data_IF_664195805072
#
_entry.id   IF_664195805072
#
_cell.length_a   1.000
_cell.length_b   1.000
_cell.length_c   1.000
_cell.angle_alpha   90.00
_cell.angle_beta   90.00
_cell.angle_gamma   90.00
#
_symmetry.space_group_name_H-M   'P 1'
#
loop_
_entity.id
_entity.type
_entity.pdbx_description
1 polymer ?
#
# COMPACT_ATOMS: atom_id res chain seq x y z
N UNK A 1 -40.04 10.56 -59.76
CA UNK A 1 -39.57 8.96 -58.63
C UNK A 1 -38.82 9.10 -57.99
N UNK A 2 -38.77 8.96 -57.21
CA UNK A 2 -38.08 9.79 -55.62
C UNK A 2 -37.16 8.88 -55.57
N UNK A 3 -35.47 9.01 -55.23
CA UNK A 3 -34.62 8.05 -55.22
C UNK A 3 -34.18 8.85 -53.55
N UNK A 4 -34.65 7.18 -52.79
CA UNK A 4 -34.34 6.75 -51.89
C UNK A 4 -32.72 7.04 -50.89
N UNK A 5 -32.56 8.08 -50.65
CA UNK A 5 -31.15 8.33 -49.62
C UNK A 5 -31.68 7.76 -48.14
N UNK A 6 -30.66 6.30 -47.90
CA UNK A 6 -30.82 5.60 -46.71
C UNK A 6 -29.71 6.18 -46.17
N UNK A 7 -29.79 7.42 -45.19
CA UNK A 7 -28.55 7.87 -44.69
C UNK A 7 -28.13 7.04 -43.39
N UNK A 8 -27.02 6.17 -43.40
CA UNK A 8 -26.60 5.16 -42.44
C UNK A 8 -26.17 6.27 -41.00
N UNK A 9 -27.14 6.21 -39.90
CA UNK A 9 -26.08 7.11 -39.24
C UNK A 9 -25.45 6.19 -38.21
N UNK A 10 -24.12 6.17 -38.27
CA UNK A 10 -23.10 5.56 -37.30
C UNK A 10 -23.28 6.22 -36.03
N UNK A 11 -24.00 5.74 -35.28
CA UNK A 11 -24.01 6.08 -33.76
C UNK A 11 -22.71 5.73 -33.26
N UNK A 12 -21.48 6.89 -33.52
CA UNK A 12 -20.44 6.63 -32.38
C UNK A 12 -20.37 6.83 -30.58
N UNK A 13 -20.87 5.53 -30.53
CA UNK A 13 -20.77 5.27 -28.87
C UNK A 13 -19.19 5.69 -28.36
N UNK A 14 -19.32 7.34 -28.81
CA UNK A 14 -18.03 7.46 -27.57
C UNK A 14 -18.36 7.59 -25.94
N UNK A 15 -17.71 6.23 -25.88
CA UNK A 15 -18.00 5.88 -24.46
C UNK A 15 -16.76 6.76 -23.50
N UNK A 16 -17.51 7.77 -23.15
CA UNK A 16 -15.96 8.95 -22.62
C UNK A 16 -15.48 8.01 -21.41
N UNK A 17 -14.25 7.69 -21.44
CA UNK A 17 -13.60 6.95 -20.62
C UNK A 17 -12.90 8.47 -19.74
N UNK A 18 -13.43 8.65 -18.75
CA UNK A 18 -13.06 9.36 -17.70
C UNK A 18 -12.46 8.63 -16.76
N UNK A 19 -11.24 8.56 -17.47
CA UNK A 19 -10.25 7.02 -16.51
C UNK A 19 -9.79 8.28 -15.01
N UNK A 20 -10.13 7.68 -13.70
CA UNK A 20 -9.41 8.57 -12.84
C UNK A 20 -7.64 7.72 -12.75
N UNK A 21 -6.85 9.04 -12.66
CA UNK A 21 -5.29 8.63 -12.90
C UNK A 21 -5.19 7.73 -11.41
N UNK A 22 -4.46 6.11 -11.86
CA UNK A 22 -3.73 6.06 -11.29
C UNK A 22 -3.02 6.23 -10.08
N UNK A 23 -3.71 6.16 -8.59
CA UNK A 23 -2.54 6.59 -7.58
C UNK A 23 -1.32 5.63 -7.72
N UNK A 24 -0.19 5.87 -6.87
CA UNK A 24 0.97 5.09 -6.79
C UNK A 24 1.44 5.47 -5.33
N UNK A 25 1.56 4.11 -4.49
CA UNK A 25 2.20 4.14 -2.70
C UNK A 25 2.66 3.24 -3.32
N UNK A 26 4.36 4.07 -2.67
CA UNK A 26 5.15 2.76 -1.68
C UNK A 26 5.54 2.38 -0.53
N UNK A 27 5.45 1.45 -0.35
CA UNK A 27 6.02 1.22 1.03
C UNK A 27 7.55 0.82 1.30
N UNK A 28 8.24 1.54 2.13
CA UNK A 28 9.64 1.42 2.32
C UNK A 28 9.67 0.82 3.77
N UNK A 29 10.48 0.35 3.87
CA UNK A 29 11.14 -0.40 5.43
C UNK A 29 12.30 -0.23 5.81
N UNK A 30 12.85 0.26 7.23
CA UNK A 30 14.15 1.17 7.65
C UNK A 30 13.95 -0.08 8.67
N UNK A 31 15.02 0.19 9.45
CA UNK A 31 16.01 -0.55 10.15
C UNK A 31 17.03 0.33 10.48
N UNK A 32 17.33 0.42 11.77
CA UNK A 32 18.56 1.88 12.20
C UNK A 32 18.38 2.04 13.69
N UNK A 33 18.80 3.56 14.03
CA UNK A 33 19.01 3.62 15.71
C UNK A 33 18.39 4.83 15.51
N UNK A 34 17.61 5.25 16.63
CA UNK A 34 17.68 6.44 17.35
C UNK A 34 18.80 7.25 18.60
N UNK A 35 19.75 8.08 18.07
CA UNK A 35 21.07 7.54 18.98
C UNK A 35 21.45 6.42 19.07
N UNK A 36 21.35 5.43 20.22
CA UNK A 36 21.44 4.26 20.74
C UNK A 36 20.62 3.45 20.61
N UNK A 37 19.49 3.79 20.52
CA UNK A 37 18.25 2.78 20.72
C UNK A 37 17.63 2.82 19.13
N UNK A 38 17.92 1.27 19.39
CA UNK A 38 17.30 0.57 17.59
C UNK A 38 15.51 0.49 17.59
N UNK A 39 15.72 0.62 16.62
CA UNK A 39 14.14 1.25 15.38
C UNK A 39 14.04 0.36 14.19
N UNK A 40 13.06 0.29 14.26
CA UNK A 40 12.07 0.03 12.53
C UNK A 40 11.22 0.94 12.25
N UNK A 41 11.14 1.50 11.22
CA UNK A 41 10.34 2.84 10.71
C UNK A 41 9.79 1.69 9.24
N UNK A 42 8.35 2.18 9.28
CA UNK A 42 7.77 2.11 7.70
C UNK A 42 7.26 3.48 7.01
N UNK A 43 7.71 4.11 6.15
CA UNK A 43 7.07 4.80 5.06
C UNK A 43 6.48 4.47 4.05
N UNK A 44 5.04 4.99 3.75
CA UNK A 44 4.03 5.21 2.71
C UNK A 44 4.62 6.48 1.80
N UNK A 45 4.76 6.23 0.94
CA UNK A 45 4.90 8.03 0.05
C UNK A 45 3.53 7.37 -1.14
N UNK A 46 3.45 8.42 -0.53
CA UNK A 46 2.41 8.58 -2.09
C UNK A 46 3.12 9.84 -3.28
N UNK A 47 3.44 9.30 -4.60
CA UNK A 47 3.78 9.75 -5.14
C UNK A 47 3.46 10.51 -6.28
N UNK A 48 2.07 11.21 -6.11
CA UNK A 48 1.09 12.31 -7.03
C UNK A 48 1.48 13.50 -5.67
N UNK A 49 1.86 13.70 -4.39
CA UNK A 49 1.76 14.44 -3.64
C UNK A 49 2.84 14.44 -2.54
N UNK A 50 3.71 13.33 -2.67
CA UNK A 50 5.15 13.39 -2.13
C UNK A 50 4.92 13.83 -0.56
N UNK A 51 3.33 13.30 0.14
CA UNK A 51 3.25 13.03 1.04
C UNK A 51 4.09 11.81 2.15
N UNK A 52 4.36 11.80 2.85
CA UNK A 52 4.79 10.70 4.13
C UNK A 52 3.70 10.52 5.02
N UNK A 53 3.60 9.12 5.26
CA UNK A 53 2.86 8.42 6.31
C UNK A 53 3.36 7.38 6.97
N UNK A 54 3.51 6.67 7.99
CA UNK A 54 4.38 6.28 8.52
C UNK A 54 4.23 5.65 10.16
N UNK A 55 4.80 4.76 10.32
CA UNK A 55 4.62 4.29 12.16
C UNK A 55 6.34 3.81 12.22
N UNK A 56 6.75 4.04 13.43
CA UNK A 56 7.80 3.26 13.34
C UNK A 56 7.79 3.01 15.23
N UNK A 57 8.84 1.99 15.81
CA UNK A 57 8.78 1.31 16.94
C UNK A 57 10.34 1.08 17.58
N UNK A 58 10.75 1.74 18.68
CA UNK A 58 11.70 0.86 19.44
C UNK A 58 12.08 -0.67 19.55
N UNK A 59 12.60 -1.32 18.78
CA UNK A 59 13.06 -3.09 19.62
C UNK A 59 12.29 -3.31 21.06
N UNK A 60 13.07 -2.64 21.68
CA UNK A 60 12.51 -3.14 23.27
C UNK A 60 10.96 -2.76 23.51
N UNK A 61 10.28 -1.82 23.15
CA UNK A 61 8.91 -1.50 23.35
C UNK A 61 8.07 -2.26 22.56
N UNK A 62 8.46 -2.81 21.41
CA UNK A 62 7.69 -4.08 20.36
C UNK A 62 6.75 -2.68 19.85
N UNK A 63 6.18 -3.82 18.56
CA UNK A 63 5.28 -2.85 17.82
C UNK A 63 4.04 -2.36 18.16
N UNK A 64 3.59 -2.78 19.66
CA UNK A 64 2.02 -2.51 19.56
C UNK A 64 2.55 -0.68 20.67
N UNK A 65 3.54 -0.93 20.80
CA UNK A 65 4.22 1.07 20.96
C UNK A 65 4.28 1.66 20.43
N UNK A 66 3.97 1.43 19.06
CA UNK A 66 4.37 2.34 17.41
C UNK A 66 3.91 3.64 18.30
N UNK A 67 5.04 4.37 17.15
CA UNK A 67 5.00 5.95 17.08
C UNK A 67 4.86 6.48 16.03
N UNK A 68 3.63 7.04 15.01
CA UNK A 68 3.28 7.76 13.91
C UNK A 68 4.34 8.47 13.68
N UNK A 69 4.17 8.82 12.16
CA UNK A 69 5.10 9.78 11.63
C UNK A 69 4.39 10.01 10.58
N UNK A 70 4.21 11.48 10.08
CA UNK A 70 3.99 12.20 8.74
C UNK A 70 4.83 13.50 8.35
N UNK A 71 4.59 13.43 7.11
CA UNK A 71 5.16 14.71 6.99
C UNK A 71 5.48 14.46 5.14
N UNK A 72 6.46 15.59 4.99
CA UNK A 72 6.45 15.30 3.28
C UNK A 72 8.22 15.34 2.76
N UNK A 73 8.43 14.79 1.22
CA UNK A 73 9.56 14.70 1.02
C UNK A 73 10.07 15.97 0.12
N UNK A 74 11.15 16.70 0.53
CA UNK A 74 11.69 17.74 0.63
C UNK A 74 12.95 17.90 -0.81
N UNK A 75 13.20 18.85 -1.49
CA UNK A 75 14.21 19.14 -2.55
C UNK A 75 15.60 18.16 -1.67
N UNK A 76 16.06 17.74 -2.23
CA UNK A 76 17.50 17.25 -2.74
C UNK A 76 17.46 15.50 -1.46
N UNK A 77 16.01 14.87 -1.98
CA UNK A 77 15.94 14.05 -0.75
C UNK A 77 15.98 14.01 0.47
N UNK A 78 15.54 15.61 1.16
CA UNK A 78 15.17 15.73 2.45
C UNK A 78 13.73 15.58 2.86
N UNK A 79 13.69 14.73 4.26
CA UNK A 79 12.60 14.01 4.88
C UNK A 79 11.96 14.87 5.97
N UNK A 80 10.78 15.54 6.57
CA UNK A 80 10.91 16.03 7.25
C UNK A 80 9.79 15.21 7.72
N UNK A 81 9.43 14.72 9.31
CA UNK A 81 8.35 13.96 9.82
C UNK A 81 7.75 14.80 11.14
N UNK A 82 6.57 14.48 11.44
CA UNK A 82 6.01 15.13 12.51
C UNK A 82 5.79 13.81 13.59
N UNK A 83 6.22 13.72 14.54
CA UNK A 83 6.06 12.61 15.12
C UNK A 83 4.97 12.54 16.38
N UNK A 84 3.73 11.54 16.45
CA UNK A 84 2.52 11.80 17.09
C UNK A 84 2.74 10.80 18.33
N UNK A 85 2.28 10.55 19.57
CA UNK A 85 2.28 9.10 20.02
C UNK A 85 0.26 9.79 20.18
N UNK A 86 -0.03 8.18 19.70
CA UNK A 86 -1.31 8.20 20.08
C UNK A 86 -2.01 7.55 21.42
N UNK A 87 -1.49 7.43 22.24
CA UNK A 87 -1.60 7.46 23.41
C UNK A 87 -1.67 8.33 24.52
N UNK A 88 -1.44 9.42 23.98
CA UNK A 88 -1.38 10.44 24.96
C UNK A 88 -2.00 11.75 24.01
N UNK A 89 -3.11 11.96 24.82
CA UNK A 89 -3.75 13.46 24.10
C UNK A 89 -3.43 14.28 24.88
N UNK A 90 -2.99 15.89 24.25
CA UNK A 90 -3.14 16.63 25.11
C UNK A 90 -4.94 17.21 25.99
N UNK A 91 -4.65 18.81 25.92
CA UNK A 91 -5.51 18.95 26.99
C UNK A 91 -7.12 19.76 25.93
N UNK A 92 -6.40 19.63 24.65
CA UNK A 92 -7.79 19.73 23.42
C UNK A 92 -7.91 18.62 22.68
N UNK A 93 -7.62 17.14 23.49
CA UNK A 93 -7.95 16.18 23.07
C UNK A 93 -7.03 15.83 21.48
N UNK A 94 -6.34 16.68 21.42
CA UNK A 94 -4.89 16.41 19.93
C UNK A 94 -4.28 15.45 20.27
N UNK A 95 -3.90 14.86 19.43
CA UNK A 95 -2.35 13.75 19.79
C UNK A 95 -0.80 14.53 19.30
N UNK A 96 -0.63 14.11 20.61
CA UNK A 96 0.67 14.65 21.33
C UNK A 96 1.93 14.87 20.22
N UNK A 97 2.31 15.83 19.80
CA UNK A 97 3.64 15.96 18.96
C UNK A 97 4.92 15.95 20.06
N UNK A 98 5.28 14.07 19.71
CA UNK A 98 6.54 13.76 20.87
C UNK A 98 7.54 14.51 20.15
N UNK A 99 8.07 14.08 18.66
CA UNK A 99 9.32 14.37 17.70
C UNK A 99 9.00 14.83 16.96
N UNK A 100 9.85 15.65 16.29
CA UNK A 100 10.36 16.24 14.52
C UNK A 100 11.64 15.73 14.22
N UNK A 101 11.35 14.41 12.93
CA UNK A 101 12.76 14.39 12.28
C UNK A 101 12.78 15.21 11.42
N UNK A 102 14.12 15.50 10.92
CA UNK A 102 14.90 15.81 9.89
C UNK A 102 15.94 14.81 9.18
N UNK A 103 15.52 14.13 7.76
CA UNK A 103 16.58 13.14 7.35
C UNK A 103 16.80 13.62 6.11
N UNK A 104 17.66 12.84 5.70
CA UNK A 104 18.36 12.78 4.14
C UNK A 104 18.84 11.75 3.50
N UNK A 105 18.27 11.19 2.46
CA UNK A 105 19.12 10.27 1.27
C UNK A 105 18.11 9.43 0.95
N UNK A 106 17.92 8.40 0.50
CA UNK A 106 17.22 7.21 -0.21
C UNK A 106 17.59 6.30 0.47
N UNK A 107 18.44 5.36 0.48
CA UNK A 107 18.79 4.20 0.79
C UNK A 107 18.79 3.87 1.73
N UNK A 108 20.01 5.30 2.63
CA UNK A 108 20.10 5.15 3.94
C UNK A 108 19.27 6.76 4.35
N UNK A 109 18.76 6.53 5.59
CA UNK A 109 18.32 8.08 6.16
C UNK A 109 19.46 7.99 7.13
N UNK A 110 19.88 9.62 7.05
CA UNK A 110 20.68 9.96 8.08
C UNK A 110 20.06 11.56 8.60
N UNK A 111 20.27 11.65 9.45
CA UNK A 111 19.92 13.64 10.09
C UNK A 111 19.35 13.21 11.83
N UNK A 112 18.49 13.90 12.49
CA UNK A 112 18.38 14.30 13.54
C UNK A 112 16.23 13.52 14.43
N UNK A 113 17.07 13.17 14.98
CA UNK A 113 15.22 13.28 15.75
C UNK A 113 15.63 14.56 17.23
N UNK A 114 14.06 15.45 16.92
CA UNK A 114 14.21 16.74 18.06
C UNK A 114 13.07 16.48 18.90
N UNK A 115 12.92 16.64 19.88
CA UNK A 115 12.15 16.69 20.96
C UNK A 115 11.42 18.39 21.02
N UNK A 116 10.09 18.71 20.52
CA UNK A 116 9.82 20.26 20.48
C UNK A 116 9.25 20.51 21.91
N UNK A 117 9.27 20.03 22.80
CA UNK A 117 9.28 20.17 24.03
C UNK A 117 10.47 20.38 25.16
N UNK A 118 11.51 19.80 24.74
CA UNK A 118 12.72 19.73 26.19
C UNK A 118 14.10 20.38 24.56
N UNK A 119 14.12 20.33 23.54
CA UNK A 119 14.35 20.91 22.61
C UNK A 119 15.75 19.79 22.37
N UNK A 120 15.81 18.15 22.89
CA UNK A 120 16.65 17.40 23.05
C UNK A 120 17.01 16.91 21.59
N UNK A 121 18.09 16.75 21.31
CA UNK A 121 18.29 16.33 19.66
C UNK A 121 19.21 14.98 19.70
N UNK A 122 18.72 14.38 18.83
CA UNK A 122 19.67 12.57 18.60
C UNK A 122 19.57 12.51 17.56
N UNK A 123 20.88 12.04 17.01
CA UNK A 123 21.14 11.59 15.69
C UNK A 123 20.35 10.23 15.04
N UNK A 124 20.13 10.21 13.54
CA UNK A 124 19.34 8.81 13.74
C UNK A 124 19.91 8.73 12.41
N UNK A 125 19.90 7.24 12.21
CA UNK A 125 20.78 6.91 11.16
C UNK A 125 19.80 5.52 10.75
N UNK A 126 19.17 5.47 9.65
CA UNK A 126 18.27 4.10 8.79
C UNK A 126 18.97 3.76 7.73
N UNK A 127 18.66 2.13 7.67
CA UNK A 127 18.86 1.60 6.02
C UNK A 127 17.63 0.54 5.84
N UNK A 128 17.47 1.07 4.54
CA UNK A 128 16.31 0.90 4.30
C UNK A 128 16.35 -0.66 3.85
N UNK A 129 15.23 -1.71 4.24
CA UNK A 129 14.94 -2.96 3.53
C UNK A 129 15.64 -3.53 2.39
N UNK A 130 14.32 -2.87 1.64
CA UNK A 130 14.37 -2.93 0.26
C UNK A 130 15.65 -2.62 -0.71
N UNK A 131 15.82 -3.36 -1.98
CA UNK A 131 16.85 -3.16 -2.52
C UNK A 131 16.40 -2.87 -4.25
N UNK A 132 16.95 -1.06 -3.86
CA UNK A 132 15.85 -0.15 -5.05
C UNK A 132 16.81 -0.30 -6.23
N UNK A 133 18.73 -1.01 -6.48
CA UNK A 133 19.55 -1.58 -7.22
C UNK A 133 18.77 -2.26 -8.30
N UNK A 134 17.45 -2.89 -8.07
CA UNK A 134 17.10 -4.03 -9.18
C UNK A 134 15.87 -3.50 -9.47
N UNK A 135 14.73 -2.85 -8.91
CA UNK A 135 14.14 -2.54 -8.76
C UNK A 135 13.74 -0.88 -8.42
N UNK A 136 13.60 0.04 -9.35
CA UNK A 136 13.29 1.16 -8.99
C UNK A 136 11.98 1.83 -8.95
N UNK A 137 10.97 1.92 -8.09
CA UNK A 137 9.92 2.73 -8.26
C UNK A 137 9.36 3.78 -9.20
N UNK A 138 10.76 4.60 -9.05
CA UNK A 138 10.42 6.11 -10.11
C UNK A 138 10.47 5.47 -11.57
N UNK A 139 10.78 4.48 -11.74
CA UNK A 139 10.85 4.00 -13.22
C UNK A 139 10.01 3.00 -14.08
N UNK A 140 8.85 3.17 -12.71
CA UNK A 140 7.80 2.48 -13.34
C UNK A 140 6.35 3.50 -12.95
N UNK A 141 5.23 3.21 -13.98
CA UNK A 141 3.86 3.88 -14.40
C UNK A 141 3.27 2.79 -14.35
N UNK A 142 1.87 2.98 -13.57
CA UNK A 142 0.73 1.96 -13.48
C UNK A 142 -0.58 2.93 -14.12
N UNK A 143 -1.48 1.55 -14.85
CA UNK A 143 -2.67 2.34 -15.50
C UNK A 143 -3.59 0.95 -14.82
N UNK A 144 -4.27 1.54 -14.12
CA UNK A 144 -5.34 0.61 -13.96
C UNK A 144 -6.63 0.77 -15.38
N UNK A 145 -7.29 -0.03 -15.86
CA UNK A 145 -8.28 0.34 -16.94
C UNK A 145 -9.38 0.47 -16.24
N UNK A 146 -10.27 1.03 -15.65
CA UNK A 146 -11.16 1.51 -15.22
C UNK A 146 -12.63 1.62 -15.96
N UNK A 147 -13.81 1.08 -15.31
CA UNK A 147 -15.37 1.14 -16.22
C UNK A 147 -16.11 1.07 -14.91
N UNK A 148 -17.14 1.57 -15.30
CA UNK A 148 -18.81 1.68 -14.94
C UNK A 148 -19.09 0.33 -14.92
N UNK A 149 -19.52 -0.42 -14.25
CA UNK A 149 -20.07 -1.55 -13.89
C UNK A 149 -21.25 -1.94 -13.33
N UNK A 150 -22.46 -2.12 -13.44
CA UNK A 150 -23.35 -3.14 -12.06
C UNK A 150 -23.28 -3.87 -11.16
N UNK A 151 -23.39 -3.81 -9.99
CA UNK A 151 -23.33 -5.09 -9.09
C UNK A 151 -24.34 -4.69 -7.94
N UNK A 152 -25.09 -5.79 -7.68
CA UNK A 152 -25.49 -5.43 -6.25
C UNK A 152 -25.21 -5.43 -4.86
N UNK A 153 -25.49 -4.69 -4.16
CA UNK A 153 -24.70 -4.31 -3.08
C UNK A 153 -25.10 -5.26 -1.89
N UNK A 154 -24.84 -4.96 -0.48
CA UNK A 154 -25.38 -6.11 0.45
C UNK A 154 -26.49 -5.75 1.15
N UNK A 155 -27.12 -4.80 0.73
CA UNK A 155 -28.65 -4.33 0.94
C UNK A 155 -29.60 -4.69 0.02
N UNK A 156 -29.10 -5.65 -1.19
CA UNK A 156 -29.94 -6.13 -2.48
C UNK A 156 -30.24 -5.03 -3.32
N UNK A 157 -29.33 -3.88 -3.62
CA UNK A 157 -29.65 -3.08 -4.44
C UNK A 157 -28.65 -2.91 -5.52
N UNK A 158 -29.09 -2.57 -6.86
CA UNK A 158 -28.27 -2.70 -8.38
C UNK A 158 -28.03 -0.97 -8.16
N UNK A 159 -26.59 -1.39 -8.40
CA UNK A 159 -25.83 0.33 -8.07
C UNK A 159 -24.27 -0.05 -9.42
N UNK A 160 -24.33 1.24 -10.12
CA UNK A 160 -23.40 1.47 -10.69
C UNK A 160 -21.76 1.45 -10.38
N UNK A 161 -20.49 0.62 -10.16
CA UNK A 161 -19.37 0.51 -9.40
C UNK A 161 -18.61 1.12 -10.38
N UNK A 162 -17.79 1.66 -9.44
CA UNK A 162 -15.86 1.44 -10.91
C UNK A 162 -15.23 0.68 -10.75
N UNK A 163 -15.03 -0.26 -11.72
CA UNK A 163 -14.60 -1.85 -11.72
C UNK A 163 -13.13 -1.39 -12.42
N UNK A 164 -12.65 -2.46 -12.25
CA UNK A 164 -10.65 -2.34 -12.58
C UNK A 164 -10.98 -3.98 -13.05
N UNK A 165 -10.61 -4.18 -14.64
CA UNK A 165 -10.28 -5.74 -15.30
C UNK A 165 -8.46 -5.85 -15.77
N UNK A 166 -7.94 -4.67 -15.94
CA UNK A 166 -6.57 -4.45 -16.31
C UNK A 166 -5.67 -3.88 -15.86
N UNK A 167 -4.67 -4.39 -15.73
CA UNK A 167 -3.20 -3.18 -15.24
C UNK A 167 -2.31 -3.06 -16.30
N UNK A 168 -2.05 -2.34 -17.06
CA UNK A 168 -0.89 -1.74 -17.79
C UNK A 168 0.12 -1.61 -16.97
N UNK A 169 1.64 -1.83 -17.45
CA UNK A 169 2.72 -1.61 -16.68
C UNK A 169 3.74 -1.16 -17.94
N UNK A 170 3.80 0.14 -17.21
CA UNK A 170 4.64 0.80 -18.04
C UNK A 170 6.64 0.88 -17.58
N UNK A 171 7.45 0.74 -18.14
CA UNK A 171 9.03 0.66 -17.22
C UNK A 171 9.46 1.47 -18.53
N UNK A 172 9.98 2.44 -17.91
CA UNK A 172 10.66 4.12 -18.69
C UNK A 172 10.34 4.15 -19.71
N UNK A 173 8.16 4.75 -19.51
CA UNK A 173 7.68 5.39 -20.59
C UNK A 173 7.28 4.46 -21.52
N UNK A 174 7.50 3.29 -21.83
CA UNK A 174 7.57 1.80 -22.34
C UNK A 174 6.18 1.12 -21.83
N UNK A 175 4.86 0.89 -22.35
CA UNK A 175 4.54 -0.24 -22.29
C UNK A 175 5.65 -1.42 -21.87
N UNK A 176 5.39 -2.47 -20.87
CA UNK A 176 6.34 -3.39 -20.41
C UNK A 176 5.57 -4.73 -19.93
N UNK A 177 4.35 -4.44 -19.20
CA UNK A 177 3.54 -5.59 -19.36
C UNK A 177 1.59 -5.13 -19.14
N UNK A 178 0.96 -5.93 -19.42
CA UNK A 178 -0.35 -6.12 -19.29
C UNK A 178 -0.77 -7.47 -18.50
N UNK A 179 -1.66 -7.25 -17.48
CA UNK A 179 -2.17 -8.02 -16.72
C UNK A 179 -3.62 -8.25 -16.71
N UNK A 180 -4.47 -8.90 -17.35
CA UNK A 180 -5.81 -9.03 -16.89
C UNK A 180 -5.91 -10.23 -16.43
N UNK A 181 -7.22 -10.74 -16.29
CA UNK A 181 -8.09 -11.98 -15.63
C UNK A 181 -8.58 -11.49 -14.15
N UNK A 182 -9.03 -10.59 -14.03
CA UNK A 182 -9.50 -9.85 -12.64
C UNK A 182 -10.90 -9.10 -13.06
N UNK A 183 -12.06 -8.90 -12.38
CA UNK A 183 -12.97 -8.15 -12.65
C UNK A 183 -13.21 -7.44 -11.37
N UNK A 184 -13.06 -6.53 -10.68
CA UNK A 184 -12.98 -5.99 -9.20
C UNK A 184 -13.41 -4.56 -9.26
N UNK A 185 -14.24 -4.45 -8.09
CA UNK A 185 -14.38 -2.98 -7.61
C UNK A 185 -13.53 -2.41 -7.33
N UNK A 186 -13.27 -0.97 -7.05
CA UNK A 186 -12.58 -0.09 -6.70
C UNK A 186 -13.28 1.08 -5.72
N UNK A 187 -12.63 1.32 -4.56
CA UNK A 187 -13.36 1.69 -3.39
C UNK A 187 -13.35 3.07 -3.83
N UNK A 188 -14.31 4.13 -4.13
CA UNK A 188 -14.14 5.66 -3.97
C UNK A 188 -13.29 5.94 -5.08
N UNK A 189 -14.01 5.81 -5.98
CA UNK A 189 -13.48 5.51 -7.60
C UNK A 189 -12.23 5.99 -7.36
N UNK A 190 -11.55 5.64 -6.72
CA UNK A 190 -10.11 5.62 -6.41
C UNK A 190 -8.89 4.74 -6.61
N UNK A 191 -8.46 4.55 -8.17
CA UNK A 191 -7.77 3.34 -8.64
C UNK A 191 -6.12 3.39 -7.91
N UNK A 192 -5.61 2.08 -7.48
CA UNK A 192 -4.10 2.43 -6.59
C UNK A 192 -3.60 1.30 -6.80
N UNK A 193 -2.06 1.64 -6.97
CA UNK A 193 -1.05 0.38 -7.11
C UNK A 193 -0.02 0.87 -5.85
N UNK A 194 -0.26 -0.02 -5.08
CA UNK A 194 0.79 0.20 -3.64
C UNK A 194 1.79 -0.94 -4.16
N UNK A 195 2.85 -0.42 -4.17
CA UNK A 195 4.31 -0.89 -4.01
C UNK A 195 4.82 -1.52 -2.48
N UNK A 196 5.11 -2.73 -2.46
CA UNK A 196 5.31 -3.12 -1.06
C UNK A 196 5.94 -4.68 -1.55
N UNK A 197 7.15 -4.85 -0.51
CA UNK A 197 8.08 -6.20 -0.15
C UNK A 197 7.22 -7.14 0.26
N UNK A 198 6.36 -8.29 -0.59
CA UNK A 198 5.01 -9.13 -0.32
C UNK A 198 5.73 -10.43 0.03
N UNK A 199 7.12 -10.50 -0.08
CA UNK A 199 7.52 -12.07 0.30
C UNK A 199 9.03 -12.03 0.71
N UNK A 200 9.23 -10.90 1.15
CA UNK A 200 10.61 -10.77 2.12
C UNK A 200 11.82 -10.84 1.60
N UNK A 201 11.69 -10.54 -0.25
CA UNK A 201 13.52 -10.95 -1.04
C UNK A 201 14.13 -9.48 -1.12
N UNK A 202 13.32 -8.40 -0.53
CA UNK A 202 13.78 -6.93 -1.17
C UNK A 202 12.92 -6.44 -2.00
N UNK A 203 12.99 -7.09 -2.97
CA UNK A 203 12.17 -6.32 -4.23
C UNK A 203 10.64 -6.03 -3.86
N UNK A 204 10.39 -4.66 -4.64
CA UNK A 204 8.74 -4.46 -4.49
C UNK A 204 8.19 -5.19 -5.33
N UNK A 205 7.09 -6.08 -4.75
CA UNK A 205 5.53 -6.48 -5.30
C UNK A 205 4.31 -5.67 -5.63
N UNK A 206 3.39 -5.88 -5.85
CA UNK A 206 2.45 -4.81 -6.03
C UNK A 206 1.21 -5.46 -5.54
N UNK A 207 0.16 -4.54 -4.95
CA UNK A 207 -0.94 -4.67 -4.53
C UNK A 207 -1.84 -3.71 -4.95
N UNK A 208 -3.49 -4.16 -5.37
CA UNK A 208 -3.76 -3.45 -5.31
C UNK A 208 -5.70 -3.45 -4.81
N UNK A 209 -5.82 -2.09 -4.21
CA UNK A 209 -7.10 -2.21 -3.16
C UNK A 209 -8.60 -2.29 -3.95
N UNK A 210 -9.19 -3.51 -3.40
CA UNK A 210 -10.23 -3.69 -3.95
C UNK A 210 -11.26 -3.94 -3.11
N UNK A 211 -12.63 -3.34 -3.38
CA UNK A 211 -13.71 -3.67 -2.94
C UNK A 211 -15.33 -4.44 -3.24
N UNK A 212 -15.68 -5.09 -2.02
CA UNK A 212 -16.79 -6.25 -2.46
C UNK A 212 -18.16 -5.37 -1.98
N UNK A 213 -18.86 -4.72 -2.81
CA UNK A 213 -19.79 -4.08 -2.49
C UNK A 213 -20.98 -5.16 -2.08
N UNK A 214 -21.13 -6.47 -2.31
CA UNK A 214 -22.16 -7.56 -1.70
C UNK A 214 -21.77 -8.06 -0.54
N UNK A 215 -20.98 -7.37 0.19
CA UNK A 215 -20.68 -7.96 1.87
C UNK A 215 -20.67 -6.63 2.52
N UNK A 216 -21.49 -7.37 3.70
CA UNK A 216 -21.64 -6.12 5.25
C UNK A 216 -20.37 -5.84 5.68
N UNK A 217 -19.77 -7.44 5.86
CA UNK A 217 -18.15 -7.35 6.41
C UNK A 217 -16.58 -7.98 5.75
N UNK A 218 -15.84 -7.98 5.70
CA UNK A 218 -14.58 -8.13 4.88
C UNK A 218 -15.02 -7.42 3.34
N UNK A 219 -15.50 -6.55 2.93
CA UNK A 219 -16.11 -5.60 2.15
C UNK A 219 -14.56 -5.36 1.40
N UNK A 220 -13.42 -5.56 1.79
CA UNK A 220 -12.29 -4.46 1.20
C UNK A 220 -11.50 -6.07 0.87
N UNK A 221 -10.93 -5.77 0.36
CA UNK A 221 -9.11 -6.58 -0.29
C UNK A 221 -8.18 -6.52 -0.98
N UNK A 222 -7.58 -7.07 -1.79
CA UNK A 222 -6.12 -7.07 -2.83
C UNK A 222 -6.25 -7.85 -3.59
N UNK A 223 -5.71 -7.39 -4.63
CA UNK A 223 -5.25 -7.96 -5.95
C UNK A 223 -3.80 -8.35 -5.60
N UNK A 224 -2.70 -8.96 -5.49
CA UNK A 224 -1.29 -9.20 -5.71
C UNK A 224 -1.25 -9.79 -6.26
N UNK A 225 0.42 -9.00 -6.87
CA UNK A 225 1.44 -9.55 -7.62
C UNK A 225 2.98 -9.78 -7.35
N UNK A 226 3.38 -10.58 -7.81
CA UNK A 226 5.01 -11.02 -6.92
C UNK A 226 5.75 -10.50 -8.45
N UNK A 227 6.82 -10.20 -7.76
CA UNK A 227 7.69 -9.20 -8.97
C UNK A 227 8.45 -10.77 -9.34
N UNK A 228 8.60 -11.55 -10.58
CA UNK A 228 9.73 -12.27 -10.85
C UNK A 228 11.00 -12.05 -11.16
N UNK A 229 11.56 -11.89 -10.48
CA UNK A 229 13.23 -11.44 -11.05
C UNK A 229 13.85 -12.17 -12.23
N UNK A 230 13.43 -12.67 -12.66
CA UNK A 230 14.13 -13.41 -13.66
C UNK A 230 13.28 -13.58 -15.22
N UNK A 231 12.03 -13.00 -15.18
CA UNK A 231 11.43 -12.19 -16.06
C UNK A 231 11.22 -10.67 -16.00
N UNK A 232 11.41 -10.32 -15.10
CA UNK A 232 11.55 -8.62 -14.52
C UNK A 232 9.99 -8.59 -14.76
N UNK A 233 9.15 -9.18 -14.43
CA UNK A 233 7.51 -8.85 -14.61
C UNK A 233 7.26 -9.32 -13.56
N UNK A 234 5.54 -8.95 -13.49
CA UNK A 234 4.64 -9.07 -12.25
C UNK A 234 3.67 -10.15 -12.32
N UNK A 235 3.60 -11.03 -11.62
CA UNK A 235 2.87 -12.14 -11.50
C UNK A 235 1.60 -12.11 -10.47
N UNK A 236 0.50 -12.52 -10.66
CA UNK A 236 -0.81 -12.05 -9.96
C UNK A 236 -0.64 -13.22 -8.74
N UNK A 237 -0.79 -13.62 -8.16
CA UNK A 237 -0.86 -14.49 -6.66
C UNK A 237 -1.60 -15.05 -5.97
N UNK A 238 -2.48 -16.03 -6.97
CA UNK A 238 -3.89 -16.50 -6.43
C UNK A 238 -3.77 -17.16 -4.89
N UNK A 239 -2.96 -17.20 -4.54
CA UNK A 239 -2.91 -17.55 -2.89
C UNK A 239 -3.05 -16.54 -2.15
N UNK A 240 -2.18 -15.35 -2.10
CA UNK A 240 -2.53 -14.03 -1.53
C UNK A 240 -3.82 -13.53 -1.65
N UNK A 241 -4.47 -13.73 -2.99
CA UNK A 241 -5.93 -13.32 -3.27
C UNK A 241 -6.97 -13.89 -2.19
N UNK A 242 -6.91 -15.30 -2.49
CA UNK A 242 -7.35 -16.05 -2.03
C UNK A 242 -7.71 -15.64 -0.10
N UNK A 243 -6.25 -15.59 0.26
CA UNK A 243 -6.39 -15.16 2.15
C UNK A 243 -6.84 -13.68 2.02
N UNK A 244 -7.41 -12.78 1.04
CA UNK A 244 -7.86 -11.82 0.92
C UNK A 244 -6.95 -10.47 1.77
N UNK A 245 -7.71 -9.88 3.02
CA UNK A 245 -6.47 -9.12 3.61
C UNK A 245 -5.48 -9.13 4.07
N UNK A 246 -4.42 -9.05 3.41
CA UNK A 246 -3.21 -9.71 4.32
C UNK A 246 -2.59 -8.24 4.84
N UNK A 247 -1.64 -8.72 6.08
CA UNK A 247 -0.90 -7.49 6.52
C UNK A 247 0.57 -8.58 6.74
N UNK A 248 1.33 -7.63 6.10
CA UNK A 248 3.63 -7.77 5.89
C UNK A 248 4.17 -7.20 7.07
N UNK A 249 4.53 -8.17 7.40
CA UNK A 249 5.97 -7.71 8.93
C UNK A 249 7.12 -8.32 8.38
N UNK A 250 7.88 -7.34 7.80
CA UNK A 250 9.10 -7.37 7.30
C UNK A 250 10.17 -7.52 8.62
N UNK A 251 10.20 -7.21 9.55
CA UNK A 251 10.99 -7.47 10.25
C UNK A 251 10.97 -9.26 10.77
N UNK A 252 9.56 -9.79 11.15
CA UNK A 252 9.26 -10.67 11.74
C UNK A 252 9.76 -11.91 10.06
N UNK A 253 9.35 -11.35 8.88
CA UNK A 253 9.01 -12.41 7.78
C UNK A 253 7.70 -12.98 7.72
N UNK A 254 6.53 -12.49 8.28
CA UNK A 254 5.29 -13.06 8.46
C UNK A 254 4.17 -12.21 7.86
N UNK A 255 3.32 -12.83 6.98
CA UNK A 255 2.46 -12.53 6.91
C UNK A 255 1.17 -12.54 7.68
N UNK A 256 0.07 -11.93 8.06
CA UNK A 256 -0.93 -11.85 9.52
C UNK A 256 -2.15 -11.57 8.54
N UNK A 257 -3.13 -12.69 8.88
CA UNK A 257 -5.02 -12.36 8.51
C UNK A 257 -5.56 -12.33 9.53
N UNK A 258 -6.16 -11.28 9.71
CA UNK A 258 -7.04 -10.67 11.08
C UNK A 258 -8.31 -11.67 10.60
N UNK A 259 -9.28 -12.03 11.33
CA UNK A 259 -10.37 -12.72 11.20
C UNK A 259 -10.85 -12.93 12.23
N UNK A 260 -12.83 -12.03 12.46
CA UNK A 260 -13.35 -11.88 13.34
C UNK A 260 -14.27 -13.10 13.87
N UNK A 261 -14.14 -13.82 14.95
CA UNK A 261 -14.75 -15.20 15.36
C UNK A 261 -16.18 -14.27 16.07
N UNK A 262 -17.17 -15.26 16.32
CA UNK A 262 -18.10 -15.00 16.99
C UNK A 262 -17.37 -14.61 18.99
N UNK A 263 -16.31 -15.08 18.90
CA UNK A 263 -16.14 -14.99 20.59
C UNK A 263 -14.23 -13.92 20.89
N UNK A 264 -14.21 -13.37 19.27
CA UNK A 264 -12.87 -12.60 19.31
C UNK A 264 -12.40 -12.48 18.05
N UNK A 265 -11.27 -12.07 17.90
CA UNK A 265 -10.22 -12.18 16.75
C UNK A 265 -9.73 -13.16 17.08
N UNK A 266 -9.15 -14.16 15.59
CA UNK A 266 -8.47 -15.08 15.04
C UNK A 266 -7.00 -14.28 14.12
N UNK A 267 -6.30 -14.36 14.68
CA UNK A 267 -4.65 -13.81 13.84
C UNK A 267 -4.23 -15.43 13.27
N UNK A 268 -4.32 -15.02 12.00
CA UNK A 268 -3.11 -16.26 11.14
C UNK A 268 -2.32 -15.75 10.83
N UNK A 269 -1.38 -16.29 10.63
CA UNK A 269 0.03 -15.97 10.42
C UNK A 269 0.83 -17.11 9.95
N UNK A 270 1.46 -16.06 8.56
CA UNK A 270 1.46 -17.61 7.53
C UNK A 270 3.17 -17.23 6.93
N UNK A 271 4.04 -17.55 6.84
CA UNK A 271 5.47 -18.13 6.39
C UNK A 271 5.69 -18.02 4.58
N UNK A 272 6.27 -17.53 3.99
CA UNK A 272 6.75 -17.04 2.79
C UNK A 272 7.31 -18.57 2.51
N UNK A 273 7.64 -19.18 1.82
CA UNK A 273 8.84 -19.89 1.21
C UNK A 273 8.32 -20.70 -0.40
N UNK A 274 9.30 -20.50 -0.97
CA UNK A 274 9.91 -21.01 -2.54
C UNK A 274 8.11 -20.87 -3.37
N UNK A 275 7.75 -19.77 -3.57
CA UNK A 275 6.91 -19.16 -3.90
C UNK A 275 5.67 -19.14 -3.55
N UNK A 276 5.29 -19.92 -2.25
CA UNK A 276 3.85 -20.05 -1.50
C UNK A 276 4.12 -19.61 0.15
N UNK A 277 2.41 -19.24 0.58
CA UNK A 277 2.82 -18.78 1.76
C UNK A 277 2.14 -19.89 2.79
N UNK A 278 2.44 -20.57 3.88
CA UNK A 278 2.08 -21.41 4.52
C UNK A 278 1.39 -20.80 5.76
N UNK A 279 0.49 -21.60 6.54
CA UNK A 279 0.34 -21.12 7.67
C UNK A 279 1.44 -21.67 9.13
N UNK A 280 1.53 -20.62 9.50
CA UNK A 280 2.64 -21.36 10.85
C UNK A 280 2.10 -21.56 11.90
N UNK A 281 1.31 -20.19 12.47
CA UNK A 281 0.19 -20.78 13.55
C UNK A 281 -0.82 -20.11 13.51
N UNK A 282 -1.59 -20.00 14.47
CA UNK A 282 -3.19 -19.46 14.80
C UNK A 282 -2.81 -18.75 15.84
N UNK A 283 -2.90 -17.49 16.71
CA UNK A 283 -3.80 -16.74 17.77
C UNK A 283 -4.67 -16.85 17.94
N UNK A 284 -5.23 -16.84 19.19
CA UNK A 284 -7.04 -15.96 19.63
C UNK A 284 -6.94 -14.82 20.46
N UNK A 285 -6.86 -13.49 20.04
CA UNK A 285 -7.13 -12.54 21.16
C UNK A 285 -8.88 -12.25 21.35
N UNK A 286 -8.83 -13.02 22.74
CA UNK A 286 -10.12 -12.70 23.95
C UNK A 286 -10.60 -10.97 23.96
N UNK A 287 -11.34 -10.65 24.33
CA UNK A 287 -12.10 -9.19 24.26
C UNK A 287 -12.16 -9.35 26.11
#
# INVERSE_FOLDING_TARGET
>A
MIKKLITLAAILFFNQFCSAQTQVTVTYNYTGTISKYPVEMQLLVNRATDTLEGEYYYLKSGIDAKLWVRGVKGPGNSINLTEKDFRQRDKDDQFRITGLFTLTGTDTLSGNWKNPNTGAVLPVKLAMREKLNGLQPADYKFKLRTYKGEMTDAGNHQRMYTKINQLDIYYQDKLHQRIGGFDQCVDNNRPEVIMEDLNFDGYLDLKVPVYFPERVKYDGSFLYFIYNKTSRQFEMHQQLIELEYLTFDPVKKEVSRYDQGAEGFIINYYKWKDGKVYLARTEREEQ
#
